data_IF_831182921673
#
_entry.id   IF_831182921673
#
_cell.length_a   1.000
_cell.length_b   1.000
_cell.length_c   1.000
_cell.angle_alpha   90.00
_cell.angle_beta   90.00
_cell.angle_gamma   90.00
#
_symmetry.space_group_name_H-M   'P 1'
#
loop_
_entity.id
_entity.type
_entity.pdbx_description
1 polymer ?
#
# COMPACT_ATOMS: atom_id res chain seq x y z
N UNK A 1 -22.61 17.51 -29.86
CA UNK A 1 -23.04 17.52 -28.11
C UNK A 1 -23.03 16.70 -27.40
N UNK A 2 -24.44 15.96 -27.75
CA UNK A 2 -24.79 15.08 -27.13
C UNK A 2 -23.67 13.78 -27.27
N UNK A 3 -23.05 13.72 -28.26
CA UNK A 3 -22.11 12.13 -27.82
C UNK A 3 -20.54 12.28 -26.89
N UNK A 4 -20.33 13.79 -26.88
CA UNK A 4 -19.41 13.93 -26.24
C UNK A 4 -20.12 14.29 -24.81
N UNK A 5 -21.01 14.21 -24.30
CA UNK A 5 -21.56 14.29 -22.99
C UNK A 5 -22.13 13.27 -22.34
N UNK A 6 -22.31 12.06 -23.87
CA UNK A 6 -22.47 10.78 -23.24
C UNK A 6 -21.01 9.90 -23.05
N UNK A 7 -19.85 10.43 -23.96
CA UNK A 7 -18.67 10.16 -23.44
C UNK A 7 -17.95 10.49 -22.17
N UNK A 8 -17.93 11.85 -21.79
CA UNK A 8 -17.93 11.84 -20.48
C UNK A 8 -18.57 11.67 -19.44
N UNK A 9 -20.11 11.34 -19.86
CA UNK A 9 -20.61 10.18 -18.73
C UNK A 9 -20.05 9.21 -18.53
N UNK A 10 -19.81 8.67 -19.75
CA UNK A 10 -19.18 7.12 -19.74
C UNK A 10 -17.70 7.22 -19.25
N UNK A 11 -16.57 8.05 -19.16
CA UNK A 11 -15.44 8.36 -18.64
C UNK A 11 -15.64 8.72 -17.22
N UNK A 12 -16.77 9.45 -16.80
CA UNK A 12 -17.20 9.40 -15.26
C UNK A 12 -17.83 8.39 -14.40
N UNK A 13 -18.54 7.39 -15.12
CA UNK A 13 -18.61 6.08 -14.80
C UNK A 13 -17.74 5.03 -15.00
N UNK A 14 -16.62 5.17 -15.74
CA UNK A 14 -15.48 4.41 -15.73
C UNK A 14 -14.39 4.90 -14.85
N UNK A 15 -14.19 5.97 -14.30
CA UNK A 15 -13.31 6.61 -13.28
C UNK A 15 -13.84 6.58 -12.23
N UNK A 16 -15.17 6.49 -11.76
CA UNK A 16 -16.23 5.75 -10.73
C UNK A 16 -15.94 4.75 -10.11
N UNK A 17 -15.74 3.73 -11.68
CA UNK A 17 -15.66 2.31 -10.90
C UNK A 17 -14.31 1.79 -11.16
N UNK A 18 -13.08 2.77 -11.49
CA UNK A 18 -11.78 2.61 -11.14
C UNK A 18 -11.62 3.19 -9.42
N UNK A 19 -11.62 4.15 -9.46
CA UNK A 19 -11.50 4.49 -7.49
C UNK A 19 -12.20 3.87 -7.01
N UNK A 20 -13.72 3.66 -7.29
CA UNK A 20 -14.77 3.26 -6.35
C UNK A 20 -15.74 4.10 -6.24
N UNK A 21 -17.13 3.57 -5.74
CA UNK A 21 -18.06 4.47 -5.65
C UNK A 21 -17.97 5.70 -4.65
N UNK A 22 -18.34 6.77 -4.87
CA UNK A 22 -17.84 7.63 -4.00
C UNK A 22 -18.94 7.66 -2.41
N UNK A 23 -20.29 7.01 -2.26
CA UNK A 23 -20.47 6.76 -1.59
C UNK A 23 -19.87 5.40 -0.45
N UNK A 24 -19.70 4.34 -0.76
CA UNK A 24 -18.49 3.20 -0.22
C UNK A 24 -17.68 4.37 0.16
N UNK A 25 -16.77 5.30 -0.66
CA UNK A 25 -15.56 5.57 -0.04
C UNK A 25 -15.73 6.73 0.86
N UNK A 26 -16.72 7.57 0.52
CA UNK A 26 -16.87 8.55 2.17
C UNK A 26 -17.42 7.41 3.03
N UNK A 27 -18.18 6.48 2.89
CA UNK A 27 -18.61 5.61 4.06
C UNK A 27 -17.35 5.13 5.13
N UNK A 28 -16.45 4.10 4.07
CA UNK A 28 -14.85 4.14 4.95
C UNK A 28 -13.75 5.24 5.42
N UNK A 29 -13.57 6.44 4.89
CA UNK A 29 -13.25 7.34 5.37
C UNK A 29 -13.58 7.79 6.77
N UNK A 30 -15.00 8.22 6.79
CA UNK A 30 -16.02 8.32 8.03
C UNK A 30 -15.77 7.62 9.31
N UNK A 31 -15.51 5.44 8.67
CA UNK A 31 -15.40 4.87 9.81
C UNK A 31 -13.99 4.51 10.24
N UNK A 32 -12.87 5.23 8.95
CA UNK A 32 -11.57 5.35 9.45
C UNK A 32 -10.86 6.41 10.66
N UNK A 33 -11.37 7.43 10.50
CA UNK A 33 -11.41 8.96 10.93
C UNK A 33 -11.79 8.59 12.50
N UNK A 34 -12.49 7.71 13.21
CA UNK A 34 -12.87 7.56 14.22
C UNK A 34 -12.20 7.00 15.10
N UNK A 35 -10.99 6.37 14.65
CA UNK A 35 -9.76 5.37 15.13
C UNK A 35 -8.21 6.45 15.26
N UNK A 36 -8.32 6.99 13.68
CA UNK A 36 -7.49 7.64 13.49
C UNK A 36 -7.10 9.15 13.84
N UNK A 37 -6.06 9.72 13.79
CA UNK A 37 -5.80 11.36 15.20
C UNK A 37 -6.14 11.94 13.78
N UNK A 38 -6.61 11.80 12.49
CA UNK A 38 -6.63 12.89 11.22
C UNK A 38 -8.00 12.56 10.49
N UNK A 39 -8.86 13.06 9.88
CA UNK A 39 -9.59 12.82 9.61
C UNK A 39 -9.37 12.65 7.84
N UNK A 40 -9.81 11.48 7.19
CA UNK A 40 -9.34 10.81 6.00
C UNK A 40 -10.57 11.47 5.28
N UNK A 41 -10.18 11.50 4.02
CA UNK A 41 -11.41 11.99 2.94
C UNK A 41 -11.61 10.96 2.31
N UNK A 42 -12.64 10.68 1.28
CA UNK A 42 -13.19 10.17 -0.29
C UNK A 42 -11.79 10.04 -0.88
N UNK A 43 -10.95 11.00 -0.86
CA UNK A 43 -9.59 11.25 -1.77
C UNK A 43 -8.67 10.50 -1.55
N UNK A 44 -8.66 10.67 -0.39
CA UNK A 44 -7.55 9.57 0.54
C UNK A 44 -7.44 7.85 0.23
N UNK A 45 -8.67 7.69 -0.12
CA UNK A 45 -9.31 6.26 -0.10
C UNK A 45 -9.60 6.10 -1.51
N UNK A 46 -8.96 4.48 -1.91
CA UNK A 46 -8.93 4.13 -3.24
C UNK A 46 -9.26 2.29 -3.02
N UNK A 47 -10.56 1.65 -3.96
CA UNK A 47 -10.64 0.85 -3.80
C UNK A 47 -10.44 -0.02 -4.47
N UNK A 48 -9.98 -0.88 -4.10
CA UNK A 48 -9.37 -2.06 -5.50
C UNK A 48 -9.43 -3.74 -4.62
N UNK A 49 -10.04 -4.25 -5.69
CA UNK A 49 -10.88 -6.12 -5.85
C UNK A 49 -10.59 -6.82 -4.63
N UNK A 50 -8.92 -6.50 -5.10
CA UNK A 50 -8.09 -7.32 -3.61
C UNK A 50 -6.75 -6.41 -2.77
N UNK A 51 -6.47 -6.95 -1.94
CA UNK A 51 -5.13 -6.08 -1.46
C UNK A 51 -3.92 -6.44 -2.34
N UNK A 52 -3.52 -7.33 -3.01
CA UNK A 52 -2.27 -7.84 -4.21
C UNK A 52 -2.13 -6.80 -5.30
N UNK A 53 -4.03 -5.77 -5.40
CA UNK A 53 -3.91 -5.00 -6.93
C UNK A 53 -3.69 -3.83 -5.81
N UNK A 54 -3.93 -3.52 -4.47
CA UNK A 54 -3.81 -2.23 -3.61
C UNK A 54 -1.82 -2.11 -3.70
N UNK A 55 -1.42 -2.95 -3.35
CA UNK A 55 0.14 -3.50 -3.42
C UNK A 55 0.49 -3.14 -4.63
N UNK A 56 0.27 -3.44 -5.59
CA UNK A 56 1.06 -2.76 -6.58
C UNK A 56 0.78 -1.86 -7.35
N UNK A 57 -0.49 -0.69 -7.17
CA UNK A 57 -0.82 0.36 -7.39
C UNK A 57 0.37 0.84 -6.59
N UNK A 58 0.54 0.63 -5.18
CA UNK A 58 1.09 1.49 -4.26
C UNK A 58 2.64 1.53 -4.52
N UNK A 59 3.50 0.17 -5.13
CA UNK A 59 4.69 -0.24 -5.59
C UNK A 59 5.08 0.68 -6.91
N UNK A 60 4.16 0.95 -7.59
CA UNK A 60 4.08 1.41 -9.04
C UNK A 60 3.94 2.95 -8.57
N UNK A 61 3.71 3.62 -7.92
CA UNK A 61 3.38 4.63 -7.10
C UNK A 61 4.51 5.54 -6.91
N UNK A 62 5.65 4.14 -6.11
CA UNK A 62 6.25 4.58 -5.47
C UNK A 62 7.63 4.21 -6.50
N UNK A 63 7.86 3.70 -7.16
CA UNK A 63 8.63 3.07 -8.43
C UNK A 63 9.52 4.13 -9.09
N UNK A 64 10.69 4.67 -9.27
CA UNK A 64 11.54 5.45 -9.67
C UNK A 64 12.83 5.11 -9.51
N UNK A 65 13.79 5.61 -10.59
CA UNK A 65 15.22 5.10 -11.11
C UNK A 65 15.85 5.17 -9.50
N UNK A 66 16.10 4.18 -9.44
CA UNK A 66 17.30 4.08 -8.02
C UNK A 66 16.26 3.63 -6.99
N UNK A 67 15.55 3.42 -6.61
CA UNK A 67 14.74 3.88 -5.74
C UNK A 67 14.80 2.04 -4.77
N UNK A 68 14.65 2.20 -3.46
CA UNK A 68 14.96 1.25 -2.62
C UNK A 68 13.22 0.77 -2.27
N UNK A 69 13.40 -0.68 -1.94
CA UNK A 69 12.40 -1.02 -0.64
C UNK A 69 12.76 -2.02 0.37
N UNK A 70 12.35 -1.67 1.21
CA UNK A 70 12.99 -3.01 2.79
C UNK A 70 11.67 -3.67 3.01
N UNK A 71 12.16 -5.09 3.41
CA UNK A 71 11.47 -5.88 3.41
C UNK A 71 11.59 -6.87 4.73
N UNK A 72 10.29 -7.71 5.34
CA UNK A 72 10.97 -8.07 6.26
C UNK A 72 11.60 -9.40 5.56
N UNK A 73 12.30 -10.23 6.39
CA UNK A 73 13.00 -11.39 6.59
C UNK A 73 12.50 -12.34 8.17
N UNK A 74 11.17 -13.20 8.28
CA UNK A 74 10.93 -13.66 7.08
C UNK A 74 9.68 -13.33 6.60
N UNK A 75 9.03 -13.12 5.45
CA UNK A 75 8.12 -12.55 4.73
C UNK A 75 7.62 -13.14 3.58
N UNK A 76 6.34 -12.59 3.12
CA UNK A 76 5.14 -12.59 2.42
C UNK A 76 6.08 -12.71 0.54
N UNK A 77 6.38 -13.81 0.32
CA UNK A 77 7.22 -13.44 -1.32
C UNK A 77 6.80 -12.98 -2.07
N UNK A 78 5.37 -12.46 -2.69
CA UNK A 78 4.72 -11.71 -3.15
C UNK A 78 5.41 -10.34 -3.21
N UNK A 79 5.53 -10.10 -2.08
CA UNK A 79 6.32 -8.45 -1.82
C UNK A 79 7.58 -8.57 -2.65
N UNK A 80 8.35 -9.39 -2.60
CA UNK A 80 9.92 -9.26 -3.27
C UNK A 80 9.56 -9.20 -5.18
N UNK A 81 8.58 -10.21 -4.99
CA UNK A 81 8.41 -10.66 -6.56
C UNK A 81 7.55 -8.99 -7.55
N UNK A 82 6.89 -8.73 -6.49
CA UNK A 82 6.09 -7.05 -6.99
C UNK A 82 6.95 -5.97 -6.75
N UNK A 83 7.94 -5.72 -5.92
CA UNK A 83 8.97 -5.04 -6.19
C UNK A 83 9.88 -5.01 -7.13
N UNK A 84 10.63 -6.23 -7.47
CA UNK A 84 11.24 -6.04 -8.54
C UNK A 84 10.54 -5.92 -9.59
N UNK A 85 9.35 -6.67 -9.92
CA UNK A 85 8.22 -6.46 -10.90
C UNK A 85 8.07 -4.68 -11.43
N UNK A 86 8.12 -3.81 -10.13
CA UNK A 86 8.07 -2.50 -10.26
C UNK A 86 9.63 -1.92 -10.23
N UNK A 87 10.16 -2.10 -10.43
CA UNK A 87 11.82 -2.09 -10.81
C UNK A 87 12.51 -1.61 -9.85
N UNK A 88 12.25 -1.79 -8.42
CA UNK A 88 12.59 -1.50 -7.02
C UNK A 88 13.84 -2.26 -6.79
N UNK A 89 14.79 -1.61 -6.32
CA UNK A 89 15.65 -2.55 -5.14
C UNK A 89 14.92 -3.00 -4.35
N UNK A 90 14.98 -4.34 -3.96
CA UNK A 90 14.58 -4.86 -2.95
C UNK A 90 15.60 -5.26 -1.67
N UNK A 91 15.39 -4.86 -0.77
CA UNK A 91 16.41 -5.20 0.47
C UNK A 91 15.99 -5.60 1.28
N UNK A 92 17.00 -6.54 2.60
CA UNK A 92 15.65 -7.07 3.09
C UNK A 92 16.00 -6.88 5.00
N UNK A 93 15.71 -6.74 6.18
CA UNK A 93 16.13 -6.70 7.36
C UNK A 93 15.66 -7.95 7.91
N UNK A 94 15.88 -8.16 9.40
CA UNK A 94 15.55 -9.49 9.94
C UNK A 94 14.78 -8.78 10.84
N UNK A 95 13.73 -10.24 11.29
CA UNK A 95 12.89 -9.92 12.22
C UNK A 95 13.70 -11.03 13.13
N UNK A 96 13.72 -10.73 14.55
CA UNK A 96 14.18 -10.95 15.89
C UNK A 96 12.99 -12.40 16.37
N UNK A 97 13.81 -13.65 16.29
CA UNK A 97 12.74 -14.19 16.47
C UNK A 97 12.52 -14.66 18.39
N UNK A 98 13.82 -14.24 18.71
CA UNK A 98 13.66 -14.16 20.29
C UNK A 98 13.22 -13.12 20.60
N UNK A 99 12.91 -12.43 20.27
CA UNK A 99 11.90 -11.15 20.61
C UNK A 99 10.28 -10.84 19.67
N UNK A 100 9.92 -12.26 20.26
CA UNK A 100 8.35 -12.43 19.51
C UNK A 100 8.59 -11.57 17.84
N UNK A 101 9.63 -12.03 17.39
CA UNK A 101 9.71 -11.52 15.71
C UNK A 101 9.41 -10.24 15.62
N UNK A 102 9.90 -9.36 16.84
CA UNK A 102 10.02 -8.08 16.45
C UNK A 102 11.04 -7.42 15.31
N UNK A 103 10.87 -6.16 14.89
CA UNK A 103 11.77 -5.53 13.90
C UNK A 103 12.87 -4.91 14.66
N UNK A 104 13.97 -5.68 14.23
CA UNK A 104 15.85 -4.65 14.81
C UNK A 104 15.36 -3.93 13.78
N UNK A 105 14.91 -2.15 14.71
CA UNK A 105 15.00 -1.18 14.61
C UNK A 105 16.42 -0.45 13.99
N UNK A 106 17.38 -0.85 14.60
CA UNK A 106 19.09 -0.22 14.30
C UNK A 106 19.28 -0.91 13.01
N UNK A 107 19.20 -2.46 12.65
CA UNK A 107 19.00 -2.74 11.27
C UNK A 107 18.28 -2.12 10.15
N UNK A 108 17.08 -1.67 10.03
CA UNK A 108 16.53 -0.88 9.56
C UNK A 108 16.88 0.05 9.43
N UNK A 109 17.40 0.82 10.46
CA UNK A 109 18.10 2.65 9.97
C UNK A 109 19.25 2.34 9.30
N UNK A 110 20.25 1.28 9.40
CA UNK A 110 21.33 0.86 8.97
C UNK A 110 21.14 0.75 7.28
N UNK A 111 20.06 0.38 6.72
CA UNK A 111 19.76 -0.28 5.26
C UNK A 111 19.40 0.91 4.68
N UNK A 112 18.44 2.14 4.98
CA UNK A 112 17.85 2.78 4.98
C UNK A 112 18.24 4.10 4.29
N UNK A 113 18.02 4.59 3.13
CA UNK A 113 18.62 6.01 2.47
C UNK A 113 18.37 6.71 1.75
N UNK A 114 18.74 7.48 1.05
CA UNK A 114 17.66 8.63 0.73
C UNK A 114 17.15 8.43 -0.53
N UNK A 115 17.41 7.19 -0.79
CA UNK A 115 16.69 5.91 -1.86
C UNK A 115 15.09 5.55 -1.80
N UNK A 116 15.24 5.33 -0.36
CA UNK A 116 14.21 4.40 -0.01
C UNK A 116 13.01 4.89 -0.21
N UNK A 117 11.97 3.93 -0.85
CA UNK A 117 10.79 4.47 -1.17
C UNK A 117 9.86 4.19 -0.29
N UNK A 118 10.09 2.66 0.19
CA UNK A 118 9.24 2.32 1.72
C UNK A 118 9.81 1.33 2.14
N UNK A 119 8.76 0.62 3.37
CA UNK A 119 9.43 -0.03 4.27
C UNK A 119 7.89 -1.00 4.45
N UNK A 120 8.21 -2.27 4.25
CA UNK A 120 6.74 -3.11 4.33
C UNK A 120 7.13 -3.70 5.85
N UNK A 121 5.60 -3.12 6.49
CA UNK A 121 5.62 -3.95 7.82
C UNK A 121 4.69 -4.37 7.95
N UNK A 122 4.74 -6.04 8.42
CA UNK A 122 3.86 -7.01 8.44
C UNK A 122 3.28 -6.86 9.94
N UNK A 123 2.59 -6.50 10.68
CA UNK A 123 1.87 -7.15 12.05
C UNK A 123 1.16 -7.54 12.23
N UNK A 124 1.70 -9.07 12.55
CA UNK A 124 0.69 -10.13 13.18
C UNK A 124 0.16 -10.53 14.49
N UNK A 125 -0.23 -9.34 14.78
CA UNK A 125 -1.04 -9.47 16.26
C UNK A 125 -2.20 -10.01 16.71
N UNK A 126 -2.95 -10.17 15.29
CA UNK A 126 -4.53 -11.11 15.73
C UNK A 126 -4.28 -12.70 15.23
N UNK A 127 -3.62 -12.68 14.92
CA UNK A 127 -3.63 -14.48 14.40
C UNK A 127 -3.21 -15.82 15.34
N UNK A 128 -2.45 -15.32 16.67
CA UNK A 128 -1.69 -16.02 17.79
C UNK A 128 -2.94 -15.68 19.20
N UNK A 129 -4.04 -15.24 19.16
CA UNK A 129 -5.25 -15.19 19.77
C UNK A 129 -6.31 -15.37 20.03
N UNK A 130 -6.25 -16.91 18.62
CA UNK A 130 -7.38 -17.91 18.82
C UNK A 130 -6.83 -19.48 18.66
#
# INVERSE_FOLDING_TARGET
>A
MLQLCMLQLGMLQLGMLQLGLPLCRCAIAEYLSKDLPYNVTRDDVFLTDVCTQAMEAALTALARPGANILLPRPGYPDYEARAAFAGLEVRHYDLVPELDWEVDLAAVEALGDKNTAAIVIKSMWECFQI
#
